data_IF_994607767229
#
_entry.id   IF_994607767229
#
_cell.length_a   1.000
_cell.length_b   1.000
_cell.length_c   1.000
_cell.angle_alpha   90.00
_cell.angle_beta   90.00
_cell.angle_gamma   90.00
#
_symmetry.space_group_name_H-M   'P 1'
#
loop_
_entity.id
_entity.type
_entity.pdbx_description
1 polymer ?
#
# COMPACT_ATOMS: atom_id res chain seq x y z
N UNK A 1 7.11 -5.31 21.43
CA UNK A 1 8.33 -5.08 22.52
C UNK A 1 8.70 -7.28 22.27
N UNK A 2 9.62 -7.94 21.80
CA UNK A 2 9.65 -9.50 22.29
C UNK A 2 9.97 -9.79 23.31
N UNK A 3 9.33 -10.58 23.70
CA UNK A 3 9.66 -11.16 25.03
C UNK A 3 11.21 -12.35 25.01
N UNK A 4 11.43 -12.38 26.56
CA UNK A 4 12.75 -13.83 26.25
C UNK A 4 12.23 -15.01 25.69
N UNK A 5 11.95 -15.27 26.52
CA UNK A 5 11.58 -16.52 26.32
C UNK A 5 9.87 -17.04 26.62
N UNK A 6 9.63 -18.49 25.36
CA UNK A 6 7.92 -18.20 25.30
C UNK A 6 7.47 -20.21 26.05
N UNK A 7 6.98 -19.98 26.92
CA UNK A 7 5.83 -21.14 27.39
C UNK A 7 5.49 -22.21 25.99
N UNK A 8 4.80 -23.30 26.58
CA UNK A 8 4.93 -24.68 25.38
C UNK A 8 3.19 -23.51 24.84
N UNK A 9 2.49 -23.51 25.88
CA UNK A 9 1.19 -23.13 25.66
C UNK A 9 1.37 -21.83 24.56
N UNK A 10 2.33 -21.15 24.98
CA UNK A 10 2.24 -19.52 23.93
C UNK A 10 2.78 -19.45 22.93
N UNK A 11 3.82 -20.91 22.49
CA UNK A 11 4.51 -21.15 21.44
C UNK A 11 3.12 -21.86 20.49
N UNK A 12 2.68 -23.12 21.29
CA UNK A 12 1.18 -23.27 20.35
C UNK A 12 0.41 -22.40 19.76
N UNK A 13 0.08 -21.25 20.45
CA UNK A 13 -0.69 -20.43 20.30
C UNK A 13 -0.43 -19.62 18.73
N UNK A 14 0.84 -19.16 18.78
CA UNK A 14 1.58 -18.00 18.21
C UNK A 14 1.78 -18.63 16.98
N UNK A 15 2.86 -19.77 16.76
CA UNK A 15 3.79 -20.65 15.36
C UNK A 15 2.78 -21.77 15.25
N UNK A 16 2.79 -21.49 13.97
CA UNK A 16 2.03 -22.75 12.93
C UNK A 16 3.41 -23.09 12.06
N UNK A 17 3.87 -24.53 12.10
CA UNK A 17 4.79 -25.14 11.41
C UNK A 17 4.06 -25.59 9.79
N UNK A 18 5.36 -24.60 8.97
CA UNK A 18 4.49 -25.31 7.99
C UNK A 18 5.30 -26.12 6.98
N UNK A 19 4.27 -27.42 6.68
CA UNK A 19 4.31 -28.43 6.25
C UNK A 19 4.91 -28.01 4.58
N UNK A 20 5.85 -28.44 3.81
CA UNK A 20 6.51 -27.88 2.71
C UNK A 20 7.37 -26.64 2.82
N UNK A 21 7.77 -26.01 3.67
CA UNK A 21 8.48 -24.95 4.13
C UNK A 21 9.12 -25.26 4.45
N UNK A 22 10.33 -26.09 4.37
CA UNK A 22 11.35 -26.44 5.26
C UNK A 22 11.81 -26.42 6.23
N UNK A 23 10.92 -26.61 7.01
CA UNK A 23 10.72 -26.49 8.57
C UNK A 23 10.83 -25.08 9.43
N UNK A 24 10.39 -23.46 8.29
CA UNK A 24 9.79 -23.08 8.73
C UNK A 24 8.33 -22.90 9.60
N UNK A 25 8.22 -21.71 10.23
CA UNK A 25 7.05 -21.51 10.94
C UNK A 25 6.28 -19.98 10.89
N UNK A 26 4.90 -20.06 10.62
CA UNK A 26 4.37 -18.75 10.60
C UNK A 26 4.08 -18.08 12.00
N UNK A 27 4.28 -17.14 12.15
CA UNK A 27 4.25 -16.48 13.45
C UNK A 27 2.29 -15.56 13.31
N UNK A 28 2.00 -15.63 14.19
CA UNK A 28 0.28 -14.99 13.95
C UNK A 28 0.18 -14.30 14.52
N UNK A 29 1.54 -13.35 15.30
CA UNK A 29 0.93 -12.22 16.19
C UNK A 29 2.10 -11.06 15.08
N UNK A 30 2.75 -11.64 14.20
CA UNK A 30 3.63 -10.80 13.38
C UNK A 30 3.41 -11.23 11.95
N UNK A 31 2.45 -12.09 11.98
CA UNK A 31 1.65 -12.31 10.37
C UNK A 31 3.25 -12.42 9.08
N UNK A 32 4.12 -13.18 9.54
CA UNK A 32 5.43 -13.44 8.80
C UNK A 32 5.50 -14.75 8.68
N UNK A 33 6.56 -15.05 7.94
CA UNK A 33 7.35 -16.64 7.58
C UNK A 33 8.24 -16.14 8.51
N UNK A 34 8.93 -16.92 9.23
CA UNK A 34 9.97 -17.21 10.07
C UNK A 34 10.76 -18.85 10.11
N UNK A 35 11.96 -18.62 10.14
CA UNK A 35 13.08 -19.90 10.05
C UNK A 35 12.60 -20.39 11.19
N UNK A 36 12.70 -21.68 11.37
CA UNK A 36 13.06 -22.86 12.38
C UNK A 36 14.24 -22.11 13.56
N UNK A 37 14.84 -22.06 13.27
CA UNK A 37 16.16 -21.79 14.42
C UNK A 37 15.77 -20.32 15.16
N UNK A 38 15.15 -19.37 14.59
CA UNK A 38 14.54 -18.03 15.54
C UNK A 38 13.88 -18.45 16.18
N UNK A 39 12.60 -19.23 15.79
CA UNK A 39 11.30 -19.85 16.86
C UNK A 39 12.03 -21.17 17.78
N UNK A 40 12.96 -22.07 17.38
CA UNK A 40 13.53 -22.21 18.71
C UNK A 40 14.42 -21.69 19.70
N UNK A 41 15.23 -20.78 18.99
CA UNK A 41 15.59 -19.28 20.07
C UNK A 41 14.83 -19.04 21.33
N UNK A 42 13.77 -19.14 21.23
CA UNK A 42 12.65 -18.17 21.64
C UNK A 42 12.18 -19.15 22.71
N UNK A 43 12.26 -20.03 22.36
CA UNK A 43 11.55 -21.64 23.53
C UNK A 43 12.56 -22.34 24.39
N UNK A 44 12.36 -22.35 25.51
CA UNK A 44 13.43 -23.08 26.54
C UNK A 44 13.93 -24.46 25.63
N UNK A 45 15.10 -25.12 25.83
CA UNK A 45 15.62 -26.01 25.19
C UNK A 45 15.04 -27.50 25.93
N UNK A 46 14.60 -27.45 26.77
CA UNK A 46 14.11 -28.47 27.53
C UNK A 46 12.66 -28.76 27.15
N UNK A 47 12.00 -27.50 26.77
CA UNK A 47 10.76 -27.14 26.41
C UNK A 47 10.53 -27.57 24.53
N UNK A 48 11.42 -27.78 24.13
CA UNK A 48 11.29 -27.71 22.77
C UNK A 48 11.05 -29.08 22.17
N UNK A 49 11.75 -30.32 23.02
CA UNK A 49 11.00 -31.83 22.90
C UNK A 49 9.55 -31.64 23.18
N UNK A 50 9.31 -31.11 24.33
CA UNK A 50 7.87 -31.56 24.41
C UNK A 50 7.18 -30.44 23.72
N UNK A 51 7.43 -29.27 22.97
CA UNK A 51 6.43 -28.83 22.26
C UNK A 51 6.08 -29.77 20.90
N UNK A 52 6.96 -30.81 20.57
CA UNK A 52 7.25 -31.11 19.01
C UNK A 52 6.19 -32.64 19.51
N UNK A 53 5.86 -32.92 20.48
CA UNK A 53 4.82 -33.95 20.67
C UNK A 53 3.60 -33.70 21.10
N UNK A 54 3.48 -32.11 21.22
CA UNK A 54 2.21 -31.56 21.81
C UNK A 54 0.56 -31.95 20.52
N UNK A 55 -0.44 -32.58 20.66
CA UNK A 55 -1.46 -32.91 19.85
C UNK A 55 -2.14 -31.40 19.13
N UNK A 56 -1.67 -30.39 20.13
CA UNK A 56 -2.47 -29.16 20.09
C UNK A 56 -1.56 -28.20 18.88
N UNK A 57 -0.84 -28.66 18.80
CA UNK A 57 0.39 -28.09 17.77
C UNK A 57 0.20 -27.83 16.41
N UNK A 58 -0.37 -26.45 16.07
CA UNK A 58 -0.81 -26.01 14.69
C UNK A 58 0.29 -26.44 13.54
N UNK A 59 -0.16 -26.79 12.43
CA UNK A 59 0.93 -26.90 11.34
C UNK A 59 -0.36 -26.75 10.10
N UNK A 60 -0.21 -25.87 9.45
CA UNK A 60 -0.51 -25.59 7.88
C UNK A 60 0.32 -26.30 6.72
N UNK A 61 -0.14 -26.28 5.72
CA UNK A 61 0.68 -26.31 4.23
C UNK A 61 1.72 -24.73 3.93
N UNK A 62 2.50 -25.12 3.39
CA UNK A 62 2.66 -24.04 2.78
C UNK A 62 1.99 -23.17 1.22
N UNK A 63 0.83 -23.85 0.66
CA UNK A 63 0.39 -23.76 -0.05
C UNK A 63 -1.39 -22.79 0.52
N UNK A 64 -1.25 -23.19 2.22
CA UNK A 64 -2.20 -22.38 2.70
C UNK A 64 -1.60 -20.98 3.54
N UNK A 65 -0.57 -20.45 3.03
CA UNK A 65 -0.04 -19.30 3.28
C UNK A 65 -0.17 -18.38 2.23
N UNK A 66 -1.05 -17.21 2.57
CA UNK A 66 -1.38 -16.34 1.69
C UNK A 66 -0.91 -14.77 2.16
N UNK A 67 -1.85 -13.34 1.15
CA UNK A 67 -1.70 -12.57 1.20
C UNK A 67 -3.45 -12.09 1.08
N UNK A 68 -3.91 -11.77 2.09
CA UNK A 68 -5.44 -11.55 1.77
C UNK A 68 -5.99 -10.36 2.80
N UNK A 69 -5.99 -8.95 2.84
CA UNK A 69 -6.39 -8.20 3.07
C UNK A 69 -7.73 -8.17 3.48
N UNK A 70 -8.77 -9.06 2.68
CA UNK A 70 -10.13 -9.04 2.87
C UNK A 70 -10.50 -9.97 4.11
N UNK A 71 -9.97 -10.91 4.06
CA UNK A 71 -9.98 -12.02 5.54
C UNK A 71 -10.74 -12.81 4.78
N UNK A 72 -11.50 -13.40 3.21
CA UNK A 72 -12.48 -13.96 2.88
C UNK A 72 -11.93 -15.07 2.27
N UNK A 73 -10.63 -15.37 1.71
CA UNK A 73 -10.00 -16.82 0.86
C UNK A 73 -9.86 -17.80 2.44
N UNK A 74 -10.76 -18.48 2.40
CA UNK A 74 -10.94 -19.21 3.00
C UNK A 74 -9.76 -21.07 2.90
N UNK A 75 -8.99 -20.55 1.71
CA UNK A 75 -8.10 -21.63 1.46
C UNK A 75 -6.50 -20.52 2.24
N UNK A 76 -6.95 -19.79 2.35
CA UNK A 76 -5.66 -19.17 3.23
C UNK A 76 -5.70 -19.48 5.05
N UNK A 77 -4.74 -20.15 5.65
CA UNK A 77 -5.38 -20.45 7.31
C UNK A 77 -4.06 -19.74 7.51
N UNK A 78 -2.70 -19.19 6.78
CA UNK A 78 -2.03 -18.31 7.26
C UNK A 78 -1.76 -17.19 6.81
N UNK A 79 -2.47 -15.54 7.24
CA UNK A 79 -2.74 -14.88 7.00
C UNK A 79 -1.20 -13.85 6.57
N UNK A 80 -0.68 -13.40 5.73
CA UNK A 80 0.41 -12.27 6.06
C UNK A 80 -0.17 -11.36 6.09
N UNK A 81 -1.83 -10.83 6.10
CA UNK A 81 -1.68 -9.78 6.41
C UNK A 81 -1.94 -9.60 8.22
N UNK A 82 -1.55 -8.82 8.73
CA UNK A 82 -2.07 -8.37 10.27
C UNK A 82 -2.88 -7.24 10.58
N UNK A 83 -3.47 -6.43 9.49
CA UNK A 83 -3.84 -4.95 9.93
C UNK A 83 -2.82 -3.96 9.38
N UNK A 84 -3.96 -2.88 9.40
CA UNK A 84 -3.27 -1.44 9.49
C UNK A 84 -2.29 -1.29 10.50
N UNK A 85 -1.47 -1.09 10.54
CA UNK A 85 0.09 -1.08 11.48
C UNK A 85 -0.69 1.07 12.10
N UNK A 86 -0.93 1.97 11.29
CA UNK A 86 -1.45 2.87 11.94
C UNK A 86 -3.05 3.00 12.42
N UNK A 87 -2.63 3.38 13.68
CA UNK A 87 -3.78 3.20 14.30
C UNK A 87 -4.57 4.67 14.55
N UNK A 88 -5.36 4.49 13.58
CA UNK A 88 -6.50 5.86 13.56
C UNK A 88 -6.77 6.24 14.79
N UNK A 89 -6.54 7.78 15.01
CA UNK A 89 -7.13 8.47 16.40
C UNK A 89 -7.60 9.87 15.73
N UNK A 90 -8.75 10.24 16.44
CA UNK A 90 -10.21 11.19 16.32
C UNK A 90 -9.05 12.64 16.63
N UNK A 91 -8.58 13.42 15.79
CA UNK A 91 -7.65 14.56 16.01
C UNK A 91 -7.77 15.97 14.60
N UNK A 92 -6.93 16.71 14.39
CA UNK A 92 -6.91 18.03 13.60
C UNK A 92 -6.01 17.51 12.23
N UNK A 93 -6.60 17.43 10.98
CA UNK A 93 -5.60 17.07 10.01
C UNK A 93 -6.04 18.19 9.09
N UNK A 94 -6.86 19.09 8.99
CA UNK A 94 -7.18 20.14 8.46
C UNK A 94 -6.20 21.02 7.36
N UNK A 95 -5.43 20.70 7.73
CA UNK A 95 -3.82 21.39 6.87
C UNK A 95 -3.50 20.43 6.32
N UNK A 96 -3.73 19.27 6.24
CA UNK A 96 -3.43 18.10 5.49
C UNK A 96 -4.75 17.84 4.51
N UNK A 97 -5.73 18.26 4.68
CA UNK A 97 -7.10 18.50 3.49
C UNK A 97 -6.76 19.58 2.53
N UNK A 98 -6.21 20.62 3.11
CA UNK A 98 -5.74 21.98 2.83
C UNK A 98 -4.77 22.10 2.00
N UNK A 99 -3.67 20.75 2.09
CA UNK A 99 -2.53 20.98 1.65
C UNK A 99 -3.04 19.92 -0.04
N UNK A 100 -3.99 18.74 0.36
CA UNK A 100 -4.83 17.93 -0.89
C UNK A 100 -5.67 19.19 -1.81
N UNK A 101 -6.51 20.16 -0.93
CA UNK A 101 -7.26 21.10 -2.38
C UNK A 101 -6.70 21.89 -2.65
N UNK A 102 -5.30 22.07 -2.42
CA UNK A 102 -4.39 23.10 -3.12
C UNK A 102 -3.68 22.18 -4.03
N UNK A 103 -3.27 21.38 -4.26
CA UNK A 103 -2.68 20.48 -5.19
C UNK A 103 -3.59 20.42 -6.33
N UNK A 104 -4.85 20.64 -5.62
CA UNK A 104 -6.12 20.50 -6.96
C UNK A 104 -6.38 21.00 -7.66
N UNK A 105 -6.04 23.00 -6.85
CA UNK A 105 -6.67 24.15 -7.09
C UNK A 105 -6.46 24.79 -8.48
N UNK A 106 -5.76 24.33 -9.40
CA UNK A 106 -5.53 24.44 -10.54
C UNK A 106 -6.72 24.08 -11.25
N UNK A 107 -6.73 22.88 -11.02
CA UNK A 107 -7.72 22.14 -12.43
C UNK A 107 -9.61 23.61 -12.47
N UNK A 108 -9.86 23.65 -13.28
CA UNK A 108 -11.43 24.49 -13.40
C UNK A 108 -12.25 23.64 -12.72
N UNK A 109 -12.41 22.79 -12.40
CA UNK A 109 -13.68 21.80 -11.75
C UNK A 109 -12.33 21.22 -9.98
N UNK A 110 -11.61 22.02 -9.49
CA UNK A 110 -11.10 21.88 -8.39
C UNK A 110 -11.51 21.23 -7.59
N UNK A 111 -12.61 21.32 -6.95
CA UNK A 111 -13.83 21.38 -5.99
C UNK A 111 -14.10 19.36 -6.17
N UNK A 112 -14.17 19.21 -7.34
CA UNK A 112 -14.62 17.86 -7.99
C UNK A 112 -13.89 17.22 -7.80
N UNK A 113 -12.61 17.32 -8.76
CA UNK A 113 -11.14 16.83 -8.69
C UNK A 113 -10.80 16.76 -6.92
N UNK A 114 -10.90 17.42 -6.04
CA UNK A 114 -10.40 17.34 -4.77
C UNK A 114 -11.45 16.23 -3.97
N UNK A 115 -12.90 16.45 -4.02
CA UNK A 115 -13.82 15.22 -3.44
C UNK A 115 -13.61 13.97 -4.00
N UNK A 116 -13.40 13.50 -5.66
CA UNK A 116 -13.03 12.60 -6.44
C UNK A 116 -11.79 11.90 -5.86
N UNK A 117 -10.49 13.10 -5.58
CA UNK A 117 -9.40 12.07 -4.75
C UNK A 117 -9.59 11.77 -3.54
N UNK A 118 -10.50 12.48 -2.60
CA UNK A 118 -10.25 12.21 -1.28
C UNK A 118 -11.22 11.11 -1.06
N UNK A 119 -12.58 10.69 -2.00
CA UNK A 119 -13.13 9.17 -1.75
C UNK A 119 -12.17 8.39 -2.33
N UNK A 120 -11.52 8.19 -3.47
CA UNK A 120 -10.15 7.40 -4.16
C UNK A 120 -9.47 6.88 -2.55
N UNK A 121 -8.97 7.98 -2.05
CA UNK A 121 -8.29 7.62 -1.08
C UNK A 121 -8.94 6.61 0.04
N UNK A 122 -9.82 7.53 0.32
CA UNK A 122 -10.79 6.75 1.60
C UNK A 122 -10.94 5.26 1.25
N UNK A 123 -11.50 5.15 -0.07
CA UNK A 123 -12.55 3.78 -0.44
C UNK A 123 -11.48 2.60 0.16
N UNK A 124 -10.30 2.24 -0.36
CA UNK A 124 -9.38 1.26 0.01
C UNK A 124 -9.35 1.32 1.42
N UNK A 125 -9.22 2.18 2.14
CA UNK A 125 -8.88 2.12 3.85
C UNK A 125 -10.08 1.54 4.26
N UNK A 126 -11.50 2.21 4.28
CA UNK A 126 -12.55 1.29 4.34
C UNK A 126 -12.98 0.45 3.94
N UNK A 127 -12.91 -0.74 2.87
CA UNK A 127 -12.90 -1.34 2.02
C UNK A 127 -11.53 -2.10 2.07
N UNK A 128 -11.03 -2.86 3.06
CA UNK A 128 -10.08 -3.40 2.92
C UNK A 128 -9.34 -4.60 1.91
N UNK A 129 -8.55 -4.41 1.43
CA UNK A 129 -8.09 -4.98 -0.05
C UNK A 129 -8.91 -4.74 -1.29
N UNK A 130 -10.17 -3.70 -1.20
CA UNK A 130 -10.48 -3.34 -2.31
C UNK A 130 -8.93 -2.61 -3.64
N UNK A 131 -9.25 -3.02 -4.96
CA UNK A 131 -8.40 -3.25 -6.09
C UNK A 131 -9.14 -1.72 -6.76
N UNK A 132 -8.81 -1.07 -6.62
CA UNK A 132 -9.00 0.72 -7.45
C UNK A 132 -8.88 0.11 -9.09
N UNK A 133 -9.77 0.41 -9.83
CA UNK A 133 -9.52 0.03 -11.54
C UNK A 133 -9.05 1.29 -12.02
N UNK A 134 -8.37 2.67 -11.38
CA UNK A 134 -8.04 3.85 -11.71
C UNK A 134 -6.67 4.21 -10.37
N UNK A 135 -6.07 5.02 -11.10
CA UNK A 135 -4.95 5.30 -10.45
C UNK A 135 -4.72 6.73 -10.12
N UNK A 136 -3.88 7.69 -9.29
CA UNK A 136 -3.60 8.95 -8.72
C UNK A 136 -2.53 9.17 -9.66
N UNK A 137 -2.52 10.33 -10.20
CA UNK A 137 -1.36 10.96 -11.02
C UNK A 137 -0.97 12.41 -10.69
N UNK A 138 -0.35 12.47 -9.82
CA UNK A 138 -0.22 14.39 -9.44
C UNK A 138 1.24 14.47 -9.74
N UNK A 139 1.36 15.32 -11.29
CA UNK A 139 2.69 15.92 -11.96
C UNK A 139 2.61 17.30 -11.96
N UNK A 140 3.78 18.12 -11.91
CA UNK A 140 4.13 19.64 -12.52
C UNK A 140 4.84 19.62 -11.51
N UNK A 141 5.08 21.17 -10.51
CA UNK A 141 5.89 22.04 -10.00
C UNK A 141 6.79 21.43 -8.93
N UNK A 142 8.03 21.23 -8.60
CA UNK A 142 8.41 20.90 -7.75
C UNK A 142 8.37 21.67 -6.26
N UNK A 143 8.57 21.63 -5.41
CA UNK A 143 8.42 22.37 -4.27
C UNK A 143 6.57 21.95 -4.04
N UNK A 144 5.85 21.73 -4.58
CA UNK A 144 4.50 21.99 -4.07
C UNK A 144 3.77 20.97 -3.05
N UNK A 145 4.29 20.36 -2.28
CA UNK A 145 3.75 19.53 -1.36
C UNK A 145 3.67 18.07 -1.55
N UNK A 146 3.64 17.55 -2.92
CA UNK A 146 3.39 16.46 -3.21
C UNK A 146 3.73 15.09 -2.18
N UNK A 147 5.26 14.94 -1.99
CA UNK A 147 5.37 14.03 -1.30
C UNK A 147 5.15 13.99 0.22
N UNK A 148 5.21 15.37 0.39
CA UNK A 148 4.41 15.52 1.94
C UNK A 148 2.90 14.81 2.20
N UNK A 149 2.05 14.99 1.29
CA UNK A 149 1.07 14.71 1.45
C UNK A 149 1.15 13.36 1.54
N UNK A 150 1.84 12.48 0.48
CA UNK A 150 1.37 10.86 -0.07
C UNK A 150 2.31 10.22 1.04
N UNK A 151 3.28 10.89 1.51
CA UNK A 151 4.27 9.87 2.28
C UNK A 151 3.11 10.02 3.21
N UNK A 152 2.41 10.84 3.79
CA UNK A 152 1.48 10.73 4.94
C UNK A 152 0.37 9.76 4.70
N UNK A 153 -0.13 9.61 3.78
CA UNK A 153 -0.79 8.45 3.26
C UNK A 153 -0.01 7.13 3.20
N UNK A 154 1.15 7.05 2.48
CA UNK A 154 1.93 5.50 2.53
C UNK A 154 2.01 4.68 4.14
N UNK A 155 2.84 6.17 4.90
CA UNK A 155 2.81 5.66 6.36
C UNK A 155 1.41 4.82 7.10
N UNK A 156 0.44 5.47 6.65
CA UNK A 156 -1.07 4.20 7.23
C UNK A 156 -0.81 3.43 6.72
N UNK A 157 -0.67 2.81 5.52
CA UNK A 157 -0.07 1.71 5.56
C UNK A 157 1.00 0.68 5.67
N UNK A 158 2.03 1.75 6.67
CA UNK A 158 3.34 0.88 7.27
C UNK A 158 4.14 -0.29 6.02
N UNK A 159 4.03 -1.58 6.79
CA UNK A 159 4.93 -2.28 6.00
C UNK A 159 4.37 -2.93 4.51
N UNK A 160 3.04 -2.57 4.41
CA UNK A 160 1.75 -2.70 2.94
C UNK A 160 2.00 -1.58 2.23
N UNK A 161 2.47 -0.85 2.97
CA UNK A 161 2.94 0.73 1.48
C UNK A 161 4.30 0.30 1.14
N UNK A 162 4.75 1.53 0.13
CA UNK A 162 5.90 1.41 -0.68
C UNK A 162 6.26 2.47 -1.44
N UNK A 163 7.35 2.77 -1.74
CA UNK A 163 7.72 4.01 -2.42
C UNK A 163 8.56 3.27 -3.32
N UNK A 164 8.95 3.45 -5.08
CA UNK A 164 9.42 2.94 -5.86
C UNK A 164 9.94 3.98 -6.67
N UNK A 165 11.34 3.80 -7.65
CA UNK A 165 11.54 4.75 -8.39
C UNK A 165 11.81 4.07 -9.77
N UNK A 166 12.17 5.04 -10.84
CA UNK A 166 12.09 4.53 -11.77
C UNK A 166 12.88 3.09 -12.47
N UNK A 167 13.65 3.07 -11.55
CA UNK A 167 14.91 1.54 -11.87
C UNK A 167 13.99 0.52 -10.85
N UNK A 168 13.26 0.70 -10.13
CA UNK A 168 12.89 -0.51 -9.58
C UNK A 168 11.43 -1.50 -10.49
N UNK A 169 10.93 0.21 -11.56
CA UNK A 169 9.70 -0.27 -12.15
C UNK A 169 10.12 -0.82 -13.78
N UNK A 170 11.57 -0.59 -13.93
CA UNK A 170 12.36 -0.86 -15.37
C UNK A 170 12.94 -2.41 -14.86
N UNK A 171 12.84 -2.85 -13.93
CA UNK A 171 14.11 -4.03 -13.29
C UNK A 171 12.74 -4.85 -13.66
N UNK A 172 13.46 -6.22 -14.18
CA UNK A 172 12.74 -7.66 -13.98
C UNK A 172 12.17 -8.50 -13.21
N UNK A 173 12.79 -7.46 -11.92
CA UNK A 173 12.38 -8.17 -10.61
C UNK A 173 10.85 -7.68 -9.94
N UNK A 174 10.65 -7.39 -9.50
CA UNK A 174 9.24 -6.53 -9.34
C UNK A 174 8.55 -7.24 -7.20
N UNK A 175 9.67 -7.65 -6.99
CA UNK A 175 9.16 -8.35 -5.36
C UNK A 175 8.52 -7.25 -4.57
N UNK A 176 9.26 -5.52 -4.84
CA UNK A 176 8.47 -5.01 -4.33
C UNK A 176 6.75 -4.62 -4.66
N UNK A 177 6.25 -5.02 -5.59
CA UNK A 177 4.86 -5.20 -5.30
C UNK A 177 4.01 -6.43 -4.82
N UNK A 178 5.14 -7.12 -4.34
CA UNK A 178 4.53 -8.05 -3.16
C UNK A 178 3.61 -7.87 -1.78
N UNK A 179 2.68 -8.26 -1.46
CA UNK A 179 2.10 -8.13 -0.37
C UNK A 179 2.05 -6.52 -0.07
N UNK A 180 1.41 -5.88 -1.56
CA UNK A 180 1.32 -4.19 -1.09
C UNK A 180 0.17 -3.50 -0.91
N UNK A 181 -0.43 -2.74 -0.61
CA UNK A 181 -2.00 -2.47 -0.57
C UNK A 181 -1.70 -0.67 -1.24
N UNK A 182 -0.56 -0.35 -0.98
CA UNK A 182 -0.14 1.01 -1.50
C UNK A 182 1.57 0.80 -1.95
N UNK A 183 1.14 2.12 -3.13
CA UNK A 183 2.34 2.42 -3.60
C UNK A 183 2.56 3.60 -4.07
N UNK A 184 3.53 4.38 -3.77
CA UNK A 184 3.95 5.59 -4.30
C UNK A 184 4.88 5.14 -5.52
N UNK A 185 4.73 5.91 -6.61
CA UNK A 185 5.62 6.23 -8.01
C UNK A 185 6.25 7.08 -7.75
N UNK A 186 6.88 7.31 -7.76
CA UNK A 186 8.11 8.70 -7.35
C UNK A 186 9.26 9.06 -9.19
N UNK A 187 8.87 10.00 -9.55
CA UNK A 187 9.16 10.30 -10.42
C UNK A 187 9.69 9.09 -11.56
N UNK A 188 8.18 8.35 -11.64
CA UNK A 188 8.74 7.06 -12.69
C UNK A 188 7.90 7.41 -14.14
N UNK A 189 8.92 8.16 -15.38
CA UNK A 189 8.57 8.48 -15.77
C UNK A 189 8.20 7.43 -17.51
N UNK A 190 6.41 7.00 -17.94
CA UNK A 190 6.63 6.04 -18.86
C UNK A 190 7.29 6.69 -20.46
N UNK A 191 8.53 6.63 -20.96
CA UNK A 191 9.00 7.15 -21.63
C UNK A 191 8.36 5.93 -23.19
N UNK A 192 7.87 7.00 -24.17
CA UNK A 192 7.34 5.79 -25.51
C UNK A 192 8.34 4.62 -25.60
N UNK A 193 9.22 4.75 -25.83
CA UNK A 193 9.92 4.07 -26.14
C UNK A 193 10.45 2.90 -25.38
N UNK A 194 9.52 2.77 -24.03
CA UNK A 194 8.86 1.46 -23.16
C UNK A 194 7.93 0.81 -23.30
N UNK A 195 7.24 0.25 -24.01
CA UNK A 195 6.04 -0.37 -24.60
C UNK A 195 5.98 -1.52 -23.62
N UNK A 196 6.64 -2.15 -23.32
CA UNK A 196 6.41 -2.80 -22.25
C UNK A 196 6.30 -2.62 -20.69
N UNK A 197 6.95 -1.40 -20.26
CA UNK A 197 6.32 -0.60 -19.12
C UNK A 197 4.70 -0.18 -18.87
N UNK A 198 4.36 -0.06 -20.26
CA UNK A 198 3.01 0.56 -20.19
C UNK A 198 2.23 -0.46 -20.03
N UNK A 199 2.38 -2.00 -20.63
CA UNK A 199 1.14 -2.75 -20.44
C UNK A 199 1.93 -3.31 -19.16
N UNK A 200 3.16 -3.22 -18.09
CA UNK A 200 3.33 -3.52 -17.12
C UNK A 200 2.68 -2.96 -16.09
N UNK A 201 2.75 -1.50 -16.21
CA UNK A 201 1.40 -0.38 -15.38
C UNK A 201 0.57 -0.85 -15.98
N UNK A 202 -0.18 -0.74 -16.63
CA UNK A 202 -1.84 -1.30 -17.01
C UNK A 202 -2.12 -2.52 -15.81
N UNK A 203 -1.56 -3.69 -16.54
CA UNK A 203 -1.86 -4.48 -15.42
C UNK A 203 -1.68 -4.21 -14.07
N UNK A 204 -0.79 -3.74 -13.48
CA UNK A 204 -0.31 -3.63 -12.02
C UNK A 204 -1.77 -2.60 -11.77
N UNK A 205 -2.44 -1.69 -12.45
CA UNK A 205 -3.44 -0.94 -12.42
C UNK A 205 -4.60 -1.05 -12.06
N UNK A 206 -4.96 -2.45 -12.84
CA UNK A 206 -6.34 -2.98 -12.97
C UNK A 206 -6.18 -4.21 -13.51
N UNK A 207 -5.39 -5.06 -13.50
CA UNK A 207 -5.27 -6.59 -13.04
C UNK A 207 -5.38 -7.26 -11.74
N UNK A 208 -6.25 -8.47 -11.43
CA UNK A 208 -7.06 -9.14 -10.24
C UNK A 208 -5.34 -9.41 -10.16
N UNK A 209 -5.00 -9.75 -10.72
CA UNK A 209 -3.74 -10.83 -10.24
C UNK A 209 -2.43 -10.09 -10.74
N UNK A 210 -1.21 -10.29 -9.89
CA UNK A 210 0.30 -9.86 -10.16
C UNK A 210 0.84 -11.04 -10.31
N UNK A 211 1.50 -11.17 -11.16
CA UNK A 211 2.87 -12.16 -11.10
C UNK A 211 4.47 -11.15 -10.66
N UNK A 212 4.53 -11.94 -9.37
CA UNK A 212 5.51 -11.72 -8.96
C UNK A 212 7.32 -12.57 -8.67
N UNK A 213 8.36 -11.53 -9.82
CA UNK A 213 9.52 -12.65 -10.34
C UNK A 213 10.54 -11.86 -8.99
N UNK A 214 10.99 -12.54 -8.16
CA UNK A 214 12.60 -12.04 -7.41
C UNK A 214 13.64 -13.05 -8.05
N UNK A 215 14.56 -12.25 -7.30
CA UNK A 215 15.83 -13.11 -7.56
C UNK A 215 15.84 -14.49 -6.59
N UNK A 216 16.47 -15.96 -7.70
CA UNK A 216 16.65 -17.30 -7.09
C UNK A 216 15.17 -17.73 -6.40
N UNK A 217 14.48 -17.40 -6.62
CA UNK A 217 13.19 -18.05 -6.22
C UNK A 217 12.01 -17.72 -7.85
N UNK A 218 11.42 -19.45 -7.43
CA UNK A 218 10.50 -19.45 -8.54
C UNK A 218 9.10 -18.48 -8.68
N UNK A 219 9.33 -17.91 -9.93
CA UNK A 219 7.94 -16.91 -9.81
C UNK A 219 6.36 -17.05 -9.61
N UNK A 220 6.13 -16.34 -8.79
CA UNK A 220 4.37 -17.10 -8.32
C UNK A 220 3.31 -15.75 -8.48
N UNK A 221 2.20 -16.26 -8.48
CA UNK A 221 0.76 -15.27 -8.77
C UNK A 221 0.99 -15.08 -7.02
N UNK A 222 0.16 -13.76 -6.90
CA UNK A 222 -0.78 -12.91 -6.11
C UNK A 222 -2.15 -12.43 -6.50
N UNK A 223 -2.91 -12.78 -5.58
CA UNK A 223 -4.09 -11.08 -6.17
C UNK A 223 -3.12 -9.54 -5.84
N UNK A 224 -4.00 -9.37 -6.66
CA UNK A 224 -3.61 -7.77 -6.53
C UNK A 224 -4.20 -6.98 -5.84
N UNK A 225 -4.03 -6.52 -4.59
CA UNK A 225 -4.30 -5.80 -4.06
C UNK A 225 -3.88 -4.34 -3.80
N UNK A 226 -3.06 -3.47 -4.57
CA UNK A 226 -1.73 -2.73 -4.54
C UNK A 226 -2.73 -1.68 -5.53
N UNK A 227 -2.71 -0.61 -4.86
CA UNK A 227 -3.47 0.79 -5.45
C UNK A 227 -2.01 1.69 -5.33
N UNK A 228 -2.06 2.99 -6.04
CA UNK A 228 -1.17 3.81 -5.66
C UNK A 228 -1.28 5.44 -6.44
N UNK A 229 0.23 5.58 -6.34
CA UNK A 229 -0.05 7.36 -6.78
C UNK A 229 1.14 7.53 -7.88
N UNK A 230 1.08 7.99 -8.62
CA UNK A 230 2.38 8.40 -9.69
C UNK A 230 2.75 10.01 -9.14
N UNK A 231 3.81 10.37 -8.83
CA UNK A 231 4.52 12.05 -8.71
C UNK A 231 5.72 11.82 -9.52
N UNK A 232 5.48 13.19 -10.26
CA UNK A 232 6.28 13.88 -11.30
C UNK A 232 6.36 15.33 -11.65
N UNK A 233 7.82 15.29 -11.76
CA UNK A 233 7.84 17.07 -12.06
C UNK A 233 7.49 17.47 -13.76
N UNK A 234 7.50 16.30 -14.36
CA UNK A 234 7.50 15.93 -15.93
C UNK A 234 5.81 16.75 -16.37
N UNK A 235 5.86 17.41 -17.48
CA UNK A 235 4.59 17.65 -18.04
C UNK A 235 3.97 16.50 -18.77
N UNK A 236 4.53 15.55 -19.19
CA UNK A 236 4.05 14.26 -19.29
C UNK A 236 4.57 13.42 -18.85
N UNK A 237 4.27 12.39 -17.50
CA UNK A 237 4.79 11.55 -16.84
C UNK A 237 4.68 10.75 -17.02
N UNK A 238 3.48 10.19 -17.84
CA UNK A 238 2.89 8.76 -17.66
C UNK A 238 3.20 8.70 -19.13
N UNK A 239 3.07 7.13 -20.41
CA UNK A 239 2.52 7.50 -21.87
C UNK A 239 0.59 6.93 -21.40
N UNK A 240 -0.32 8.08 -21.51
CA UNK A 240 -1.17 8.11 -20.91
C UNK A 240 -2.31 8.18 -22.54
N UNK A 241 -3.14 7.73 -23.12
CA UNK A 241 -3.54 7.78 -24.00
C UNK A 241 -4.65 8.87 -23.42
N UNK A 242 -4.79 9.74 -24.75
CA UNK A 242 -5.87 11.01 -24.74
C UNK A 242 -7.40 10.08 -23.65
N UNK A 243 -7.89 9.09 -24.27
CA UNK A 243 -8.96 8.41 -23.32
C UNK A 243 -9.10 7.73 -22.66
N UNK A 244 -7.59 7.09 -22.14
CA UNK A 244 -7.11 6.13 -21.08
C UNK A 244 -8.30 6.60 -19.60
N UNK A 245 -9.65 6.08 -19.28
CA UNK A 245 -10.33 5.93 -17.74
C UNK A 245 -9.25 6.18 -16.90
N UNK A 246 -8.70 5.14 -16.66
CA UNK A 246 -7.84 4.24 -15.51
C UNK A 246 -6.97 5.66 -14.41
N UNK A 247 -6.63 7.11 -15.31
CA UNK A 247 -5.89 7.73 -14.49
C UNK A 247 -6.61 9.31 -14.29
N UNK A 248 -6.53 9.62 -12.86
CA UNK A 248 -6.80 10.32 -12.81
C UNK A 248 -6.00 11.42 -12.45
N UNK A 249 -5.93 12.70 -13.69
CA UNK A 249 -4.43 13.39 -13.53
C UNK A 249 -4.95 15.07 -12.82
N UNK A 250 -3.59 15.56 -12.54
CA UNK A 250 -3.85 16.68 -11.75
C UNK A 250 -2.15 16.94 -11.81
N UNK A 251 -2.13 18.26 -12.82
CA UNK A 251 -1.44 19.41 -12.70
C UNK A 251 -1.06 20.48 -11.19
N UNK A 252 -0.15 20.32 -10.43
CA UNK A 252 0.31 21.12 -9.30
C UNK A 252 0.34 22.19 -9.15
N UNK A 253 0.22 23.27 -8.89
CA UNK A 253 1.05 24.93 -8.31
C UNK A 253 2.09 24.76 -7.74
N UNK A 254 2.55 26.08 -8.10
CA UNK A 254 4.04 26.27 -7.46
C UNK A 254 4.08 25.95 -5.92
N UNK A 255 5.03 25.72 -5.20
CA UNK A 255 5.08 25.57 -3.74
C UNK A 255 4.53 26.93 -3.49
N UNK A 256 3.95 26.47 -2.07
CA UNK A 256 3.13 27.57 -0.89
C UNK A 256 4.79 28.48 -0.35
N UNK A 257 4.48 28.86 0.59
CA UNK A 257 5.50 29.53 1.78
C UNK A 257 5.78 28.26 2.60
N UNK A 258 7.00 28.36 2.88
CA UNK A 258 8.01 27.64 4.14
C UNK A 258 7.22 27.09 5.47
N UNK A 259 6.08 28.13 5.56
CA UNK A 259 5.81 28.82 6.95
C UNK A 259 4.56 27.21 7.27
N UNK A 260 3.96 27.70 5.30
CA UNK A 260 2.81 26.29 5.38
C UNK A 260 3.43 24.91 5.68
N UNK A 261 4.59 24.66 4.69
CA UNK A 261 4.76 23.70 4.92
C UNK A 261 5.67 23.09 6.28
N UNK A 262 5.87 24.14 7.47
CA UNK A 262 6.37 23.24 8.48
C UNK A 262 5.40 22.99 9.23
N UNK A 263 4.05 23.82 9.10
CA UNK A 263 3.26 23.77 9.93
C UNK A 263 2.23 22.24 9.36
N UNK A 264 2.45 21.68 8.59
CA UNK A 264 1.76 20.50 7.76
C UNK A 264 3.27 19.34 8.31
N UNK A 265 4.11 19.95 8.69
CA UNK A 265 5.47 18.68 9.31
C UNK A 265 4.92 18.41 10.56
N UNK A 266 4.90 19.88 11.61
CA UNK A 266 4.31 19.73 12.89
C UNK A 266 2.75 19.27 12.67
N UNK A 267 2.07 19.25 11.97
CA UNK A 267 0.47 18.26 12.33
C UNK A 267 1.14 17.04 11.84
N UNK A 268 2.04 16.65 11.65
CA UNK A 268 2.53 14.87 10.93
C UNK A 268 3.32 14.65 11.99
N UNK A 269 3.85 15.25 13.07
CA UNK A 269 5.00 14.91 14.21
C UNK A 269 3.82 14.69 15.04
N UNK A 270 2.65 15.36 15.18
CA UNK A 270 2.02 15.43 16.38
C UNK A 270 0.28 14.70 16.09
N UNK A 271 0.81 13.97 15.10
CA UNK A 271 -0.56 12.55 14.86
C UNK A 271 -1.23 13.31 14.10
N UNK A 272 -1.32 14.06 13.24
CA UNK A 272 -1.85 14.47 11.60
C UNK A 272 -2.23 13.32 11.03
N UNK A 273 -1.39 12.46 10.70
CA UNK A 273 -1.31 11.35 10.07
C UNK A 273 -2.67 10.38 10.40
N UNK A 274 -2.62 10.29 12.17
CA UNK A 274 -3.71 9.31 12.67
C UNK A 274 -4.77 9.97 12.33
N UNK A 275 -4.42 11.06 12.44
CA UNK A 275 -6.06 12.07 12.22
C UNK A 275 -6.59 12.05 10.99
N UNK A 276 -5.74 11.77 10.06
CA UNK A 276 -6.26 11.51 8.65
C UNK A 276 -6.73 10.34 8.35
N UNK A 277 -6.09 9.44 8.97
CA UNK A 277 -6.96 7.92 8.86
C UNK A 277 -7.76 7.79 9.32
N UNK A 278 -8.26 8.51 10.56
CA UNK A 278 -9.34 8.42 11.28
C UNK A 278 -10.38 8.98 10.55
N UNK A 279 -10.13 10.62 9.69
CA UNK A 279 -10.83 11.33 8.86
C UNK A 279 -11.09 10.48 7.35
N UNK A 280 -10.30 9.63 6.92
CA UNK A 280 -10.38 8.77 5.67
C UNK A 280 -11.57 7.55 6.11
N UNK A 281 -11.46 7.39 7.51
CA UNK A 281 -12.48 6.18 7.56
C UNK A 281 -13.48 6.06 8.12
N UNK A 282 -14.20 7.53 8.33
CA UNK A 282 -15.48 8.22 8.50
C UNK A 282 -15.64 9.39 7.52
N UNK A 283 -15.10 9.16 6.47
CA UNK A 283 -15.56 10.27 5.45
C UNK A 283 -16.76 9.41 4.23
N UNK A 284 -17.60 10.20 4.17
CA UNK A 284 -19.00 9.71 3.54
C UNK A 284 -18.73 9.62 2.08
N UNK A 285 -18.81 8.37 1.47
CA UNK A 285 -18.48 8.24 0.17
C UNK A 285 -19.78 8.21 -0.71
N UNK A 286 -20.77 8.33 -0.07
CA UNK A 286 -22.21 8.09 -1.29
C UNK A 286 -21.83 6.93 -1.95
N UNK A 287 -22.13 7.28 -3.51
CA UNK A 287 -22.19 5.99 -4.19
C UNK A 287 -20.68 5.83 -4.99
N UNK A 288 -19.06 6.16 -4.60
CA UNK A 288 -18.05 6.29 -4.44
C UNK A 288 -18.03 4.47 -4.23
N UNK A 289 -17.12 4.19 -5.73
CA UNK A 289 -16.72 2.40 -5.56
C UNK A 289 -15.62 2.51 -6.60
N UNK A 290 -14.54 0.83 -6.28
CA UNK A 290 -13.35 0.91 -7.05
C UNK A 290 -13.70 0.58 -8.61
N UNK A 291 -15.04 1.18 -9.18
CA UNK A 291 -15.11 1.52 -10.45
C UNK A 291 -15.38 3.08 -10.58
N UNK A 292 -15.42 3.36 -9.80
CA UNK A 292 -15.80 5.27 -9.98
C UNK A 292 -15.21 5.94 -11.38
N UNK A 293 -15.21 6.51 -11.90
CA UNK A 293 -14.47 6.83 -12.98
C UNK A 293 -14.24 8.65 -12.97
N UNK A 294 -12.98 9.02 -13.04
CA UNK A 294 -12.66 10.28 -12.46
C UNK A 294 -13.10 11.17 -13.55
N UNK A 295 -13.09 12.14 -12.95
CA UNK A 295 -13.85 13.95 -13.18
C UNK A 295 -12.49 13.72 -14.65
N UNK A 296 -12.49 14.53 -15.91
CA UNK A 296 -12.08 15.05 -16.47
C UNK A 296 -11.69 16.17 -16.54
N UNK A 297 -9.95 16.33 -16.08
CA UNK A 297 -9.42 17.48 -15.62
C UNK A 297 -8.64 18.09 -16.63
N UNK A 298 -8.74 19.35 -16.60
CA UNK A 298 -7.56 20.21 -17.36
C UNK A 298 -5.80 19.61 -17.66
N UNK A 299 -5.44 19.08 -16.51
CA UNK A 299 -4.42 18.07 -17.06
C UNK A 299 -4.01 16.97 -17.56
N UNK A 300 -5.30 16.54 -17.46
CA UNK A 300 -5.88 15.14 -18.70
C UNK A 300 -6.26 15.57 -20.18
N UNK A 301 -6.39 16.96 -20.27
CA UNK A 301 -6.96 17.52 -21.54
C UNK A 301 -5.78 17.56 -22.38
N UNK A 302 -4.41 17.89 -21.57
CA UNK A 302 -3.61 18.43 -21.97
C UNK A 302 -2.11 17.76 -22.24
N UNK A 303 -2.62 16.18 -21.97
CA UNK A 303 -1.75 14.76 -22.09
C UNK A 303 -2.30 14.80 -23.91
#
# INVERSE_FOLDING_TARGET
KMRGLYTLDEACERWTLLYGGNGAYFDGVEHRIIPKADVYALIPDHAARDWKLRPDRKVARLEEVGFDPTCRDERIVCNLWGGFPSQPKEGDCQILLDLLQYLCSLENNSKEAYDWALKWLAYPLQHVGAKMKTTLVFHGMQGAGKNLFFDAIARMYGEYGGTVDQSAVESQFNDWASRKLWITFDEVVARNELYFLKNRIKALITGDTIRINTKQVAAWQERNHCNGVWLSNELHPTAVELFDRRHFMIWTPPALSTNFYKAVADCLDNGGGAALHHYLLHLDLGDFDDHSKPPMTDAKRAV
#
